data_IF_129140676185
#
_entry.id   IF_129140676185
#
_cell.length_a   1.000
_cell.length_b   1.000
_cell.length_c   1.000
_cell.angle_alpha   90.00
_cell.angle_beta   90.00
_cell.angle_gamma   90.00
#
_symmetry.space_group_name_H-M   'P 1'
#
loop_
_entity.id
_entity.type
_entity.pdbx_description
1 polymer ?
#
# COMPACT_ATOMS: atom_id res chain seq x y z
N UNK A 1 17.38 -19.64 -47.33
CA UNK A 1 16.74 -18.93 -47.03
C UNK A 1 17.11 -17.43 -46.22
N UNK A 2 17.46 -16.93 -46.73
CA UNK A 2 17.70 -15.50 -46.11
C UNK A 2 15.90 -14.79 -45.36
N UNK A 3 15.68 -15.32 -44.14
CA UNK A 3 14.65 -14.59 -43.41
C UNK A 3 15.27 -12.86 -43.26
N UNK A 4 14.41 -11.97 -44.14
CA UNK A 4 14.68 -10.52 -44.17
C UNK A 4 14.36 -10.26 -43.08
N UNK A 5 14.94 -9.33 -41.98
CA UNK A 5 14.77 -9.14 -40.71
C UNK A 5 13.15 -8.18 -40.90
N UNK A 6 12.28 -8.17 -40.36
CA UNK A 6 11.05 -7.64 -40.24
C UNK A 6 11.13 -5.93 -39.74
N UNK A 7 10.75 -5.08 -40.09
CA UNK A 7 10.91 -3.75 -39.79
C UNK A 7 10.62 -3.70 -38.13
N UNK A 8 11.43 -2.97 -37.61
CA UNK A 8 11.35 -2.84 -36.08
C UNK A 8 10.33 -1.22 -35.89
N UNK A 9 9.15 -2.17 -35.93
CA UNK A 9 7.70 -1.27 -35.44
C UNK A 9 8.25 -0.33 -34.19
N UNK A 10 8.36 0.80 -33.88
CA UNK A 10 8.61 1.51 -32.52
C UNK A 10 7.32 1.35 -31.90
N UNK A 11 6.30 0.96 -32.37
CA UNK A 11 5.18 1.06 -31.67
C UNK A 11 4.10 0.00 -31.48
N UNK A 12 3.98 -0.67 -30.37
CA UNK A 12 2.93 -2.24 -30.70
C UNK A 12 1.76 -2.02 -30.34
N UNK A 13 1.05 -2.36 -30.79
CA UNK A 13 -0.68 -1.94 -30.61
C UNK A 13 -1.74 -2.47 -29.87
N UNK A 14 -0.43 -3.41 -28.92
CA UNK A 14 -1.35 -4.54 -27.98
C UNK A 14 -0.36 -4.59 -27.22
N UNK A 15 -0.27 -4.71 -25.36
CA UNK A 15 0.61 -5.04 -24.60
C UNK A 15 1.49 -6.89 -24.79
N UNK A 16 0.43 -7.57 -25.83
CA UNK A 16 0.39 -8.78 -25.76
C UNK A 16 1.38 -8.76 -26.37
N UNK A 17 1.35 -7.96 -27.68
CA UNK A 17 2.40 -8.06 -28.80
C UNK A 17 3.51 -8.12 -28.51
N UNK A 18 4.18 -7.08 -27.68
CA UNK A 18 5.12 -6.56 -27.26
C UNK A 18 5.70 -7.29 -26.02
N UNK A 19 4.85 -8.35 -25.08
CA UNK A 19 5.44 -9.45 -24.47
C UNK A 19 5.53 -10.98 -25.01
N UNK A 20 5.04 -10.84 -26.02
CA UNK A 20 4.88 -12.54 -27.35
C UNK A 20 6.15 -11.77 -27.89
N UNK A 21 6.56 -10.63 -28.70
CA UNK A 21 7.85 -9.99 -28.52
C UNK A 21 9.08 -10.55 -27.95
N UNK A 22 8.92 -10.07 -26.65
CA UNK A 22 10.07 -10.15 -25.44
C UNK A 22 10.01 -11.74 -25.04
N UNK A 23 9.41 -12.43 -25.32
CA UNK A 23 9.19 -13.96 -25.23
C UNK A 23 10.26 -14.79 -26.55
N UNK A 24 9.78 -14.06 -27.55
CA UNK A 24 10.61 -14.86 -28.92
C UNK A 24 11.76 -14.20 -28.64
N UNK A 25 12.12 -13.17 -28.80
CA UNK A 25 13.89 -12.33 -28.35
C UNK A 25 14.59 -13.36 -27.13
N UNK A 26 13.80 -13.13 -25.94
CA UNK A 26 14.75 -14.01 -24.99
C UNK A 26 15.00 -15.27 -25.22
N UNK A 27 13.97 -15.98 -25.72
CA UNK A 27 13.96 -17.60 -25.41
C UNK A 27 14.05 -18.49 -27.10
N UNK A 28 14.00 -18.01 -27.85
CA UNK A 28 13.84 -18.31 -29.27
C UNK A 28 15.61 -17.52 -29.89
N UNK A 29 15.70 -16.57 -29.84
CA UNK A 29 16.71 -15.80 -30.17
C UNK A 29 17.64 -15.48 -29.36
N UNK A 30 18.01 -15.88 -28.45
CA UNK A 30 18.65 -15.81 -27.09
C UNK A 30 19.00 -14.35 -26.93
N UNK A 31 18.42 -13.00 -27.28
CA UNK A 31 18.60 -11.65 -27.38
C UNK A 31 17.95 -11.30 -25.84
N UNK A 32 18.61 -10.61 -25.35
CA UNK A 32 18.00 -9.73 -24.25
C UNK A 32 16.61 -8.25 -24.89
N UNK A 33 15.48 -9.07 -24.05
CA UNK A 33 14.79 -8.06 -24.83
C UNK A 33 14.45 -6.77 -24.00
N UNK A 34 15.55 -6.11 -23.59
CA UNK A 34 15.42 -4.64 -23.25
C UNK A 34 14.18 -3.44 -23.60
N UNK A 35 13.56 -2.90 -22.64
CA UNK A 35 12.86 -2.26 -22.91
C UNK A 35 11.27 -2.81 -23.18
N UNK A 36 11.05 -4.02 -23.86
CA UNK A 36 9.65 -5.03 -23.96
C UNK A 36 9.36 -5.32 -22.58
N UNK A 37 9.71 -5.54 -21.48
CA UNK A 37 9.45 -6.01 -20.16
C UNK A 37 10.47 -5.51 -19.18
N UNK A 38 10.07 -5.51 -17.81
CA UNK A 38 10.54 -4.72 -16.94
C UNK A 38 11.94 -5.81 -16.47
N UNK A 39 12.62 -5.14 -16.14
CA UNK A 39 14.25 -5.36 -15.83
C UNK A 39 14.39 -6.41 -14.85
N UNK A 40 13.50 -6.08 -13.81
CA UNK A 40 13.14 -7.55 -12.72
C UNK A 40 12.66 -9.03 -13.48
N UNK A 41 11.84 -8.86 -14.24
CA UNK A 41 11.50 -10.07 -15.95
C UNK A 41 12.37 -10.78 -15.88
N UNK A 42 13.78 -9.58 -16.56
CA UNK A 42 14.64 -10.31 -17.85
C UNK A 42 15.71 -10.99 -16.23
N UNK A 43 16.13 -10.07 -15.49
CA UNK A 43 16.96 -11.01 -14.47
C UNK A 43 16.19 -11.92 -13.96
N UNK A 44 14.99 -12.45 -13.46
CA UNK A 44 14.48 -13.41 -13.21
C UNK A 44 14.27 -14.59 -14.22
N UNK A 45 14.39 -14.43 -15.35
CA UNK A 45 13.98 -15.46 -16.49
C UNK A 45 15.76 -15.62 -16.78
N UNK A 46 16.37 -15.01 -16.59
CA UNK A 46 17.89 -15.62 -16.21
C UNK A 46 18.27 -16.31 -15.55
N UNK A 47 18.08 -16.12 -14.37
CA UNK A 47 17.92 -16.89 -13.00
C UNK A 47 17.20 -18.47 -13.30
N UNK A 48 15.88 -18.30 -13.78
CA UNK A 48 15.26 -19.37 -14.24
C UNK A 48 16.04 -20.86 -15.10
N UNK A 49 16.49 -19.78 -16.44
CA UNK A 49 17.40 -20.30 -17.92
C UNK A 49 18.90 -20.91 -16.91
N UNK A 50 19.51 -20.50 -16.15
CA UNK A 50 20.76 -20.94 -15.24
C UNK A 50 20.46 -21.69 -14.54
N UNK A 51 19.35 -21.82 -13.61
CA UNK A 51 19.17 -22.98 -12.64
C UNK A 51 18.57 -24.33 -13.76
N UNK A 52 18.93 -24.43 -15.13
CA UNK A 52 17.91 -25.26 -15.65
C UNK A 52 16.79 -25.68 -15.99
N UNK A 53 15.48 -24.99 -15.41
CA UNK A 53 14.18 -24.79 -15.22
C UNK A 53 13.81 -25.10 -17.07
N UNK A 54 12.81 -26.08 -16.89
CA UNK A 54 12.06 -25.57 -18.22
C UNK A 54 11.09 -24.91 -18.07
N UNK A 55 10.56 -23.81 -19.43
CA UNK A 55 9.06 -23.35 -19.32
C UNK A 55 8.01 -24.14 -19.33
N UNK A 56 8.02 -25.35 -19.97
CA UNK A 56 7.12 -26.45 -19.44
C UNK A 56 6.91 -26.93 -18.72
N UNK A 57 7.35 -27.03 -17.70
CA UNK A 57 8.21 -27.87 -16.52
C UNK A 57 6.32 -26.95 -15.71
N UNK A 58 5.53 -28.43 -15.28
CA UNK A 58 4.69 -27.94 -14.61
C UNK A 58 4.60 -27.81 -12.90
N UNK A 59 4.59 -26.56 -12.29
CA UNK A 59 5.05 -26.57 -10.76
C UNK A 59 3.62 -26.70 -9.89
N UNK A 60 3.87 -27.53 -8.88
CA UNK A 60 3.34 -28.28 -7.69
C UNK A 60 3.45 -27.05 -6.75
N UNK A 61 2.02 -26.98 -6.41
CA UNK A 61 2.14 -25.47 -4.97
C UNK A 61 1.92 -26.53 -3.64
N UNK A 62 3.22 -27.60 -3.64
CA UNK A 62 2.86 -27.90 -2.36
C UNK A 62 3.54 -27.30 -1.32
N UNK A 63 2.59 -27.23 0.02
CA UNK A 63 3.41 -26.81 1.27
C UNK A 63 4.54 -27.52 1.37
N UNK A 64 5.39 -26.48 2.57
CA UNK A 64 7.13 -26.80 3.28
C UNK A 64 5.97 -27.93 4.39
N UNK A 65 6.83 -28.53 4.85
CA UNK A 65 7.13 -29.22 5.97
C UNK A 65 6.23 -28.90 7.16
N UNK A 66 5.47 -29.42 8.00
CA UNK A 66 4.76 -28.88 8.95
C UNK A 66 5.11 -28.10 10.03
N UNK A 67 6.60 -28.27 10.26
CA UNK A 67 7.48 -28.17 11.29
C UNK A 67 8.07 -26.67 10.42
N UNK A 68 8.38 -26.06 9.41
CA UNK A 68 8.58 -24.79 8.53
C UNK A 68 7.39 -23.94 8.57
N UNK A 69 6.00 -24.63 8.38
CA UNK A 69 5.01 -23.71 8.52
C UNK A 69 5.04 -23.04 10.07
N UNK A 70 5.01 -24.54 10.96
CA UNK A 70 4.99 -23.49 12.54
C UNK A 70 6.08 -22.39 12.73
N UNK A 71 7.03 -23.03 12.05
CA UNK A 71 8.03 -21.64 12.40
C UNK A 71 8.02 -20.58 11.65
N UNK A 72 7.32 -20.41 10.27
CA UNK A 72 6.83 -19.35 9.85
C UNK A 72 6.00 -18.57 10.32
N UNK A 73 4.89 -19.41 10.65
CA UNK A 73 3.62 -18.37 11.33
C UNK A 73 4.20 -17.88 13.10
N UNK A 74 5.49 -18.57 13.68
CA UNK A 74 5.60 -17.85 14.80
C UNK A 74 6.69 -16.63 14.49
N UNK A 75 7.05 -16.66 13.66
CA UNK A 75 8.24 -15.90 13.56
C UNK A 75 7.38 -14.23 12.48
N UNK A 76 6.44 -14.76 12.05
CA UNK A 76 5.26 -13.72 11.24
C UNK A 76 4.17 -13.60 12.71
N UNK A 77 4.47 -13.69 13.95
CA UNK A 77 3.17 -13.53 14.33
C UNK A 77 2.86 -12.07 14.99
N UNK A 78 4.42 -11.46 15.09
CA UNK A 78 3.96 -9.82 15.43
C UNK A 78 3.31 -8.98 14.40
N UNK A 79 4.01 -9.06 12.97
CA UNK A 79 3.50 -8.88 11.49
C UNK A 79 1.92 -9.59 11.35
N UNK A 80 1.75 -10.38 11.14
CA UNK A 80 0.55 -10.47 11.13
C UNK A 80 -0.65 -9.86 12.62
N UNK A 81 -0.55 -9.82 13.84
CA UNK A 81 -1.23 -9.14 14.29
C UNK A 81 -1.20 -7.68 14.20
N UNK A 82 -0.16 -7.24 14.07
CA UNK A 82 -0.41 -5.67 13.00
C UNK A 82 -1.07 -5.77 11.87
N UNK A 83 -1.01 -6.47 11.42
CA UNK A 83 -1.75 -6.28 9.56
C UNK A 83 -3.07 -6.65 10.07
N UNK A 84 -3.67 -7.16 10.71
CA UNK A 84 -5.11 -8.31 11.10
C UNK A 84 -6.17 -7.00 10.53
N UNK A 85 -6.03 -6.00 10.87
CA UNK A 85 -6.41 -4.42 10.53
C UNK A 85 -6.93 -4.36 8.70
N UNK A 86 -5.79 -4.46 8.38
CA UNK A 86 -5.38 -3.87 7.30
C UNK A 86 -5.76 -4.76 6.51
N UNK A 87 -5.34 -6.26 6.47
CA UNK A 87 -5.56 -7.41 5.86
C UNK A 87 -7.16 -7.73 5.71
N UNK A 88 -7.87 -7.39 6.88
CA UNK A 88 -9.02 -7.05 6.41
C UNK A 88 -10.20 -6.20 5.96
N UNK A 89 -9.25 -5.27 5.63
CA UNK A 89 -9.96 -4.03 5.42
C UNK A 89 -9.65 -4.14 3.31
N UNK A 90 -8.44 -4.73 3.36
CA UNK A 90 -8.13 -5.48 1.96
C UNK A 90 -8.93 -6.42 1.37
N UNK A 91 -9.73 -7.41 2.25
CA UNK A 91 -10.58 -8.49 1.66
C UNK A 91 -11.65 -8.14 1.20
N UNK A 92 -12.26 -6.63 2.35
CA UNK A 92 -13.23 -6.09 1.74
C UNK A 92 -13.00 -5.23 0.29
N UNK A 93 -11.59 -4.88 0.45
CA UNK A 93 -11.30 -3.95 -0.91
C UNK A 93 -11.87 -4.81 -2.40
N UNK A 94 -11.01 -6.12 -2.15
CA UNK A 94 -11.03 -7.13 -2.82
C UNK A 94 -12.13 -7.77 -3.36
N UNK A 95 -13.25 -7.58 -2.69
CA UNK A 95 -14.71 -8.28 -2.57
C UNK A 95 -15.45 -7.80 -4.03
N UNK A 96 -15.77 -8.76 -4.51
CA UNK A 96 -16.16 -8.73 -5.72
C UNK A 96 -14.96 -8.66 -7.24
N UNK A 97 -13.65 -8.67 -6.76
CA UNK A 97 -13.11 -8.99 -7.84
C UNK A 97 -12.51 -10.23 -7.87
N UNK A 98 -11.98 -10.45 -8.72
CA UNK A 98 -11.42 -12.22 -8.81
C UNK A 98 -10.11 -12.01 -8.40
N UNK A 99 -9.63 -11.55 -7.25
CA UNK A 99 -8.25 -11.27 -6.95
C UNK A 99 -8.40 -11.74 -5.04
N UNK A 100 -6.74 -12.16 -5.13
CA UNK A 100 -6.52 -12.69 -3.78
C UNK A 100 -5.46 -12.00 -3.57
N UNK A 101 -4.99 -11.50 -1.95
CA UNK A 101 -4.36 -11.35 -1.10
C UNK A 101 -3.57 -12.26 -0.65
N UNK A 102 -2.25 -12.33 -0.63
CA UNK A 102 -1.27 -13.24 -0.19
C UNK A 102 -0.54 -13.01 0.44
N UNK A 103 0.01 -12.83 1.81
CA UNK A 103 0.90 -12.56 2.43
C UNK A 103 2.15 -13.59 2.84
N UNK A 104 3.67 -13.54 2.14
CA UNK A 104 4.47 -13.90 2.74
C UNK A 104 5.35 -13.70 3.89
N UNK A 105 6.32 -14.80 4.35
CA UNK A 105 6.75 -14.69 5.15
C UNK A 105 8.34 -13.88 4.22
N UNK A 106 9.36 -13.57 4.98
CA UNK A 106 10.78 -13.25 3.72
C UNK A 106 11.53 -14.22 2.99
N UNK A 107 11.34 -15.82 3.39
CA UNK A 107 11.32 -16.57 2.82
C UNK A 107 10.63 -17.25 1.68
N UNK A 108 9.68 -16.47 1.39
CA UNK A 108 8.29 -16.81 0.58
C UNK A 108 7.30 -17.71 0.67
N UNK A 109 7.47 -18.35 2.00
CA UNK A 109 6.01 -19.19 2.46
C UNK A 109 4.98 -18.62 2.62
N UNK A 110 3.73 -18.85 2.37
CA UNK A 110 2.57 -17.94 2.84
C UNK A 110 2.41 -18.26 4.24
N UNK A 111 1.76 -17.53 4.60
CA UNK A 111 2.18 -17.26 6.08
C UNK A 111 0.14 -16.62 6.33
N UNK A 112 -0.74 -15.85 5.46
CA UNK A 112 -1.62 -15.39 5.22
C UNK A 112 -2.31 -15.11 3.70
N UNK A 113 -3.71 -15.32 3.44
CA UNK A 113 -4.41 -15.33 2.31
C UNK A 113 -5.74 -14.87 2.31
N UNK A 114 -6.43 -13.64 2.15
CA UNK A 114 -7.82 -13.82 1.68
C UNK A 114 -8.49 -13.99 1.10
N UNK A 115 -9.60 -14.90 1.60
CA UNK A 115 -11.26 -15.66 0.78
C UNK A 115 -11.28 -14.61 -0.30
N UNK A 116 -11.40 -15.67 -1.74
CA UNK A 116 -12.51 -15.45 -2.29
C UNK A 116 -13.58 -15.59 -2.36
N UNK A 117 -14.94 -14.56 -2.33
CA UNK A 117 -16.13 -14.35 -2.12
C UNK A 117 -16.62 -15.52 -3.13
N UNK A 118 -15.85 -15.65 -4.96
CA UNK A 118 -16.63 -15.98 -5.46
C UNK A 118 -15.97 -17.76 -6.31
N UNK A 119 -16.63 -18.56 -6.81
CA UNK A 119 -15.73 -19.35 -7.58
C UNK A 119 -15.91 -19.22 -8.76
N UNK A 120 -14.92 -18.43 -9.57
CA UNK A 120 -14.47 -17.52 -10.94
C UNK A 120 -14.05 -18.95 -12.02
N UNK A 121 -14.01 -20.05 -11.17
CA UNK A 121 -13.27 -21.59 -12.50
C UNK A 121 -11.61 -21.26 -12.33
N UNK A 122 -11.07 -20.60 -11.01
CA UNK A 122 -9.46 -20.46 -10.67
C UNK A 122 -8.97 -22.49 -10.57
N UNK A 123 -8.06 -22.37 -10.92
CA UNK A 123 -7.28 -23.62 -10.95
C UNK A 123 -6.09 -23.32 -9.66
N UNK A 124 -5.20 -22.53 -10.10
CA UNK A 124 -3.87 -22.11 -9.39
C UNK A 124 -4.03 -21.35 -8.28
N UNK A 125 -5.11 -20.70 -8.80
CA UNK A 125 -4.71 -19.37 -7.12
C UNK A 125 -5.38 -20.38 -6.01
N UNK A 126 -5.86 -20.94 -5.64
CA UNK A 126 -6.68 -21.75 -4.84
C UNK A 126 -5.32 -22.46 -4.25
N UNK A 127 -4.66 -23.46 -4.98
CA UNK A 127 -3.90 -24.11 -4.90
C UNK A 127 -2.58 -22.90 -4.10
N UNK A 128 -2.14 -21.57 -4.75
CA UNK A 128 -1.38 -21.10 -4.92
C UNK A 128 -1.14 -20.32 -3.25
N UNK A 129 -2.22 -19.68 -2.60
CA UNK A 129 -2.55 -19.15 -1.55
C UNK A 129 -2.85 -19.96 -0.35
N UNK A 130 -2.82 -21.07 -0.14
CA UNK A 130 -2.48 -21.91 0.92
C UNK A 130 -0.92 -21.84 1.64
N UNK A 131 -1.57 -21.76 2.79
CA UNK A 131 -0.87 -21.63 4.36
C UNK A 131 0.45 -22.85 3.93
N UNK A 132 1.82 -22.05 4.08
CA UNK A 132 2.59 -22.76 4.31
C UNK A 132 3.33 -23.14 2.34
N UNK A 133 2.77 -22.71 1.74
CA UNK A 133 3.35 -23.18 0.55
C UNK A 133 4.12 -21.96 0.11
N UNK A 134 5.28 -22.27 -0.87
CA UNK A 134 6.44 -21.53 -0.81
C UNK A 134 6.36 -20.76 -2.22
N UNK A 135 6.41 -19.70 -2.61
CA UNK A 135 5.75 -18.79 -3.84
C UNK A 135 7.32 -17.90 -4.15
N UNK A 136 8.45 -17.91 -3.70
CA UNK A 136 9.42 -17.69 -3.99
C UNK A 136 10.14 -18.19 -5.49
N UNK A 137 10.96 -17.18 -5.95
CA UNK A 137 11.38 -17.98 -7.23
C UNK A 137 12.02 -19.24 -7.85
N UNK A 138 12.87 -19.71 -6.25
CA UNK A 138 13.20 -20.69 -6.86
C UNK A 138 11.91 -21.85 -6.95
N UNK A 139 10.87 -21.92 -6.11
CA UNK A 139 9.75 -22.38 -6.17
C UNK A 139 8.85 -22.48 -7.34
N UNK A 140 8.44 -21.04 -7.71
CA UNK A 140 7.51 -21.04 -8.58
C UNK A 140 8.16 -20.03 -9.77
N UNK A 141 9.40 -19.64 -10.49
CA UNK A 141 9.93 -19.01 -11.11
C UNK A 141 9.42 -18.08 -11.01
N UNK A 142 9.97 -16.90 -12.09
CA UNK A 142 9.19 -15.26 -12.25
C UNK A 142 7.92 -15.15 -11.89
N UNK A 143 7.92 -14.92 -10.56
CA UNK A 143 6.61 -13.94 -10.33
C UNK A 143 6.91 -12.92 -9.56
N UNK A 144 5.97 -11.91 -9.37
CA UNK A 144 6.03 -10.55 -8.49
C UNK A 144 6.34 -10.77 -7.06
N UNK A 145 6.13 -11.72 -6.17
CA UNK A 145 6.72 -11.78 -4.85
C UNK A 145 8.24 -12.16 -4.83
N UNK A 146 8.44 -13.36 -5.53
CA UNK A 146 10.10 -13.93 -5.47
C UNK A 146 10.69 -12.74 -6.39
N UNK A 147 10.59 -11.69 -7.18
CA UNK A 147 11.20 -10.37 -8.44
C UNK A 147 10.88 -9.79 -6.72
N UNK A 148 10.41 -9.55 -5.75
CA UNK A 148 10.25 -8.29 -4.90
C UNK A 148 10.94 -8.27 -3.59
N UNK A 149 11.05 -9.90 -3.61
CA UNK A 149 12.18 -10.54 -2.10
C UNK A 149 13.39 -10.06 -2.78
N UNK A 150 13.83 -10.46 -4.16
CA UNK A 150 15.00 -10.38 -4.50
C UNK A 150 15.85 -9.05 -4.68
N UNK A 151 14.61 -8.31 -5.35
CA UNK A 151 14.95 -6.57 -5.11
C UNK A 151 14.85 -5.44 -4.26
N UNK A 152 13.85 -5.70 -3.35
CA UNK A 152 13.41 -5.34 -2.49
C UNK A 152 12.51 -4.14 -2.62
N UNK A 153 12.01 -4.38 -3.54
CA UNK A 153 11.36 -3.27 -4.85
C UNK A 153 10.10 -3.83 -4.92
N UNK A 154 8.99 -2.78 -5.40
CA UNK A 154 7.63 -3.56 -5.63
C UNK A 154 7.86 -3.82 -7.20
N UNK A 155 6.81 -5.16 -7.56
CA UNK A 155 7.09 -5.40 -8.45
C UNK A 155 5.50 -6.33 -8.92
N UNK A 156 5.60 -6.03 -10.56
CA UNK A 156 4.36 -6.02 -11.27
C UNK A 156 4.53 -7.21 -12.28
N UNK A 157 4.25 -8.21 -12.24
CA UNK A 157 4.03 -9.47 -13.58
C UNK A 157 3.24 -9.91 -13.89
N UNK A 158 2.99 -9.88 -15.02
CA UNK A 158 1.68 -9.83 -15.98
C UNK A 158 1.25 -10.81 -16.92
N UNK A 159 0.93 -11.98 -17.18
CA UNK A 159 0.72 -13.14 -18.13
C UNK A 159 1.68 -13.91 -18.70
N UNK A 160 2.38 -13.75 -19.31
CA UNK A 160 3.10 -14.36 -20.05
C UNK A 160 4.76 -13.68 -19.94
N UNK A 161 4.44 -12.63 -18.70
CA UNK A 161 6.18 -12.54 -17.87
C UNK A 161 6.10 -13.59 -17.08
N UNK A 162 5.66 -14.75 -16.44
CA UNK A 162 6.15 -15.44 -16.00
C UNK A 162 6.35 -16.52 -16.82
N UNK A 163 7.31 -17.31 -15.89
CA UNK A 163 8.23 -18.04 -17.12
C UNK A 163 7.78 -19.21 -17.46
N UNK A 164 6.89 -20.04 -16.30
CA UNK A 164 6.57 -21.28 -16.63
C UNK A 164 5.17 -20.74 -17.37
N UNK A 165 4.73 -21.91 -18.59
CA UNK A 165 3.96 -21.54 -19.44
C UNK A 165 2.62 -21.86 -18.95
N UNK A 166 2.53 -22.90 -17.61
CA UNK A 166 1.00 -22.81 -16.80
C UNK A 166 0.70 -21.68 -15.88
N UNK A 167 1.66 -21.00 -15.35
CA UNK A 167 1.72 -20.01 -14.60
C UNK A 167 0.75 -18.42 -15.69
N UNK A 168 0.88 -18.78 -16.85
CA UNK A 168 0.59 -17.06 -17.72
C UNK A 168 -0.60 -16.90 -17.63
N UNK A 169 -1.57 -17.75 -16.39
CA UNK A 169 -2.99 -17.27 -16.74
C UNK A 169 -3.22 -16.37 -15.69
N UNK A 170 -1.98 -15.85 -14.73
CA UNK A 170 -1.71 -14.82 -13.62
C UNK A 170 -1.41 -13.69 -13.50
N UNK A 171 -1.88 -12.92 -12.83
CA UNK A 171 -1.69 -11.37 -13.17
C UNK A 171 -1.12 -10.99 -11.97
N UNK A 172 -0.52 -10.78 -10.93
CA UNK A 172 0.80 -10.85 -9.69
C UNK A 172 1.09 -9.25 -9.54
N UNK A 173 0.52 -8.62 -8.21
CA UNK A 173 1.49 -7.28 -7.76
C UNK A 173 1.80 -7.52 -6.64
N UNK A 174 3.01 -7.49 -6.51
CA UNK A 174 3.97 -7.35 -5.03
C UNK A 174 4.39 -6.28 -4.36
N UNK A 175 4.11 -6.07 -3.31
CA UNK A 175 4.90 -4.90 -2.51
C UNK A 175 5.97 -5.67 -0.94
N UNK A 176 6.90 -4.79 -1.23
CA UNK A 176 7.94 -5.50 0.03
C UNK A 176 7.71 -4.86 1.53
N UNK A 177 7.37 -5.68 2.61
CA UNK A 177 7.07 -4.55 3.78
C UNK A 177 8.57 -4.94 4.67
N UNK A 178 8.91 -4.18 5.17
CA UNK A 178 10.08 -3.85 6.09
C UNK A 178 10.36 -3.43 7.82
N UNK A 179 10.94 -4.64 8.30
CA UNK A 179 10.78 -4.35 9.59
C UNK A 179 11.76 -3.20 10.07
N UNK A 180 11.93 -2.83 11.36
CA UNK A 180 12.86 -2.02 12.22
C UNK A 180 14.18 -1.66 12.03
N UNK A 181 14.70 -2.82 11.49
CA UNK A 181 16.31 -2.93 10.70
C UNK A 181 16.53 -2.73 9.06
N UNK A 182 15.12 -2.40 9.19
CA UNK A 182 15.03 -2.13 7.41
C UNK A 182 15.06 -3.71 6.38
N UNK A 183 15.22 -4.74 7.33
CA UNK A 183 15.14 -5.86 6.63
C UNK A 183 13.97 -6.32 6.56
N UNK A 184 13.98 -7.35 4.85
CA UNK A 184 12.37 -7.66 4.23
C UNK A 184 11.74 -8.65 5.62
N UNK A 185 10.75 -8.41 5.72
CA UNK A 185 9.96 -9.24 6.86
C UNK A 185 9.18 -10.10 5.98
N UNK A 186 8.15 -9.16 5.23
CA UNK A 186 7.26 -9.93 4.63
C UNK A 186 7.15 -9.55 2.84
N UNK A 187 6.04 -10.23 1.80
CA UNK A 187 6.08 -9.68 0.76
C UNK A 187 4.28 -10.00 0.61
N UNK A 188 3.52 -8.42 0.79
CA UNK A 188 2.07 -8.68 0.34
C UNK A 188 2.09 -8.37 -1.62
N UNK A 189 1.31 -9.47 -1.44
CA UNK A 189 0.82 -9.96 -2.99
C UNK A 189 -0.56 -9.75 -3.18
N UNK A 190 -0.92 -9.36 -4.61
CA UNK A 190 -2.26 -9.21 -5.27
C UNK A 190 -2.38 -9.95 -6.29
N UNK A 191 -2.91 -11.35 -6.46
CA UNK A 191 -3.17 -12.40 -7.63
C UNK A 191 -4.86 -12.37 -8.12
N UNK A 192 -4.65 -12.45 -9.67
CA UNK A 192 -5.82 -12.45 -9.99
C UNK A 192 -5.66 -13.85 -11.14
N UNK A 193 -6.20 -14.73 -11.25
CA UNK A 193 -6.28 -15.56 -12.43
C UNK A 193 -7.22 -15.30 -13.46
N UNK A 194 -6.71 -16.20 -14.72
CA UNK A 194 -7.50 -15.88 -16.21
C UNK A 194 -7.58 -14.53 -16.68
N UNK A 195 -7.34 -13.50 -15.51
CA UNK A 195 -8.24 -12.08 -16.36
C UNK A 195 -7.24 -11.25 -16.06
N UNK A 196 -7.28 -9.93 -16.42
CA UNK A 196 -5.78 -9.02 -15.72
C UNK A 196 -6.66 -8.02 -15.15
N UNK A 197 -6.13 -7.59 -14.36
CA UNK A 197 -6.53 -6.54 -13.28
C UNK A 197 -7.51 -5.53 -13.82
N UNK A 198 -8.95 -5.48 -13.07
CA UNK A 198 -9.51 -3.83 -13.59
C UNK A 198 -9.16 -2.95 -12.88
N UNK A 199 -8.41 -2.82 -12.24
CA UNK A 199 -7.77 -1.63 -11.39
C UNK A 199 -6.16 -1.49 -11.59
N UNK A 200 -5.59 -0.36 -10.86
CA UNK A 200 -4.17 -0.48 -10.44
C UNK A 200 -3.57 -1.49 -9.67
N UNK A 201 -3.15 -2.67 -9.55
CA UNK A 201 -3.23 -3.74 -8.48
C UNK A 201 -1.86 -3.39 -8.02
N UNK A 202 -0.82 -2.41 -8.32
CA UNK A 202 0.47 -1.93 -8.47
C UNK A 202 0.02 -1.33 -6.83
N UNK A 203 -0.74 0.55 -7.44
CA UNK A 203 -1.09 1.16 -6.53
C UNK A 203 -2.04 0.49 -5.24
N UNK A 204 -2.78 -0.25 -5.12
CA UNK A 204 -3.55 -0.78 -4.03
C UNK A 204 -2.44 -1.71 -3.11
N UNK A 205 -1.75 -2.66 -3.60
CA UNK A 205 -0.74 -3.64 -2.89
C UNK A 205 -0.04 -2.48 -2.57
N UNK A 206 0.73 -1.46 -2.89
CA UNK A 206 1.83 -0.67 -2.41
C UNK A 206 1.32 0.55 -1.11
N UNK A 207 -0.13 0.31 -1.54
CA UNK A 207 -0.53 1.28 -0.50
C UNK A 207 -1.03 0.24 0.87
N UNK A 208 -1.79 -1.02 1.15
CA UNK A 208 -1.66 -1.92 2.06
C UNK A 208 -0.17 -2.08 2.84
N UNK A 209 0.65 -2.95 1.64
CA UNK A 209 2.12 -3.37 2.41
C UNK A 209 2.85 -1.85 3.27
N UNK A 210 2.64 -0.68 2.63
CA UNK A 210 3.04 0.76 3.48
C UNK A 210 1.96 1.01 4.83
N UNK A 211 0.79 0.67 4.70
CA UNK A 211 -0.01 0.65 5.95
C UNK A 211 0.69 -0.30 6.87
N UNK A 212 0.65 -1.63 6.82
CA UNK A 212 0.92 -3.00 7.41
C UNK A 212 2.69 -2.24 7.73
N UNK A 213 3.68 -2.05 7.19
CA UNK A 213 4.81 -1.51 7.62
C UNK A 213 4.51 -0.72 8.31
N UNK A 214 4.27 0.20 8.31
CA UNK A 214 3.70 1.65 9.33
C UNK A 214 3.55 0.87 10.86
N UNK A 215 2.37 -0.14 11.25
CA UNK A 215 2.15 -0.77 11.83
C UNK A 215 2.90 -2.02 12.71
N UNK A 216 3.75 -2.50 11.67
CA UNK A 216 4.86 -3.14 11.99
C UNK A 216 5.73 -2.79 12.93
N UNK A 217 6.40 -1.49 11.83
CA UNK A 217 7.33 -0.43 12.96
C UNK A 217 6.72 -0.18 14.23
N UNK A 218 5.28 0.15 14.03
CA UNK A 218 5.15 0.86 15.71
C UNK A 218 5.09 -0.36 16.37
N UNK A 219 4.85 -1.33 15.76
CA UNK A 219 4.46 -2.93 17.47
C UNK A 219 6.02 -3.24 17.49
N UNK A 220 7.00 -2.97 16.75
CA UNK A 220 8.34 -3.52 16.89
C UNK A 220 8.92 -2.24 17.75
N UNK A 221 8.88 -1.10 18.06
CA UNK A 221 9.07 0.14 18.38
C UNK A 221 8.85 0.47 19.70
N UNK A 222 9.28 -0.56 20.97
CA UNK A 222 8.90 -0.04 22.26
C UNK A 222 10.06 1.25 22.87
N UNK A 223 9.21 1.69 23.69
CA UNK A 223 9.39 3.28 24.18
C UNK A 223 10.02 4.29 23.34
N UNK A 224 10.06 4.22 21.79
CA UNK A 224 10.76 5.16 21.13
C UNK A 224 9.87 6.13 20.98
N UNK A 225 10.72 7.82 20.93
CA UNK A 225 9.89 8.86 20.23
C UNK A 225 9.93 8.40 18.97
N UNK A 226 8.29 8.60 18.45
CA UNK A 226 8.07 8.36 16.83
C UNK A 226 7.78 9.98 16.65
N UNK A 227 8.61 10.20 15.18
CA UNK A 227 8.58 11.70 14.80
C UNK A 227 7.40 11.16 13.31
N UNK A 228 6.40 11.73 13.35
CA UNK A 228 5.55 11.91 11.81
C UNK A 228 5.99 13.01 11.05
N UNK A 229 6.22 12.69 9.96
CA UNK A 229 6.95 14.09 9.14
C UNK A 229 5.56 13.83 7.46
N UNK A 230 5.53 15.16 7.51
CA UNK A 230 5.41 15.11 5.54
C UNK A 230 4.97 16.47 4.86
N UNK A 231 5.42 16.81 3.81
CA UNK A 231 5.26 17.91 3.04
C UNK A 231 3.62 18.59 3.06
N UNK A 232 2.54 18.35 3.09
CA UNK A 232 1.40 18.88 3.76
C UNK A 232 1.02 18.24 5.07
N UNK A 233 0.84 18.87 5.58
CA UNK A 233 -0.36 18.97 7.07
C UNK A 233 -1.51 17.15 6.87
N UNK A 234 -2.27 17.67 6.04
CA UNK A 234 -3.39 16.65 5.50
C UNK A 234 -2.99 15.27 5.13
N UNK A 235 -1.78 15.13 4.93
CA UNK A 235 -1.09 13.41 5.08
C UNK A 235 -0.52 13.11 6.46
N UNK A 236 -0.30 13.49 7.80
CA UNK A 236 0.15 13.31 8.57
C UNK A 236 -1.20 12.46 9.40
N UNK A 237 -0.85 11.00 9.88
CA UNK A 237 -1.79 10.42 10.28
C UNK A 237 -2.64 9.38 9.45
N UNK A 238 -1.95 9.68 7.81
CA UNK A 238 -2.18 8.88 6.75
C UNK A 238 -1.07 7.42 6.47
N UNK A 239 -1.80 6.14 5.91
CA UNK A 239 -0.03 5.73 5.55
C UNK A 239 1.10 6.57 4.69
N UNK A 240 0.76 7.37 4.11
CA UNK A 240 1.93 8.52 3.44
C UNK A 240 2.22 9.32 4.10
N UNK A 241 2.33 8.90 5.43
CA UNK A 241 3.08 9.62 6.63
C UNK A 241 4.43 9.52 6.63
N UNK A 242 5.74 10.03 6.54
CA UNK A 242 7.30 9.63 7.17
C UNK A 242 7.29 9.37 8.37
N UNK A 243 7.75 8.50 9.07
CA UNK A 243 7.96 7.65 10.18
C UNK A 243 9.06 7.82 10.74
N UNK A 244 9.78 8.14 11.67
CA UNK A 244 10.89 7.96 12.21
C UNK A 244 10.85 7.57 13.79
N UNK A 245 11.85 6.51 14.15
CA UNK A 245 11.72 5.78 15.63
C UNK A 245 12.89 6.38 15.95
N UNK A 246 13.27 7.47 17.19
CA UNK A 246 14.37 7.53 17.79
C UNK A 246 14.53 7.07 19.06
N UNK A 247 15.67 6.55 19.18
CA UNK A 247 16.14 5.89 20.75
C UNK A 247 16.27 7.52 21.92
N UNK A 248 16.27 7.12 22.96
CA UNK A 248 16.96 7.49 24.34
C UNK A 248 17.69 8.72 24.19
N UNK A 249 18.58 8.37 23.21
CA UNK A 249 20.02 9.21 23.21
C UNK A 249 19.91 9.86 21.38
N UNK A 250 18.57 9.88 21.19
CA UNK A 250 18.66 10.66 20.06
C UNK A 250 19.12 9.88 18.85
N UNK A 251 19.41 8.95 18.89
CA UNK A 251 19.91 7.89 17.60
C UNK A 251 18.25 7.76 16.85
N UNK A 252 18.66 7.38 15.48
CA UNK A 252 16.95 7.19 14.98
C UNK A 252 17.71 5.57 14.44
N UNK A 253 16.40 5.27 15.04
CA UNK A 253 17.08 3.46 15.13
C UNK A 253 15.89 2.82 13.83
N UNK A 254 15.27 3.83 13.27
CA UNK A 254 14.16 3.04 11.99
C UNK A 254 14.08 4.30 11.06
N UNK A 255 13.26 4.02 9.91
CA UNK A 255 12.59 4.96 8.97
C UNK A 255 12.00 4.05 8.58
N UNK A 256 10.76 4.88 8.23
CA UNK A 256 9.62 4.29 6.89
C UNK A 256 10.03 4.65 5.42
N UNK A 257 9.92 3.65 4.43
CA UNK A 257 9.73 4.05 3.35
C UNK A 257 9.55 5.76 2.82
N UNK A 258 8.76 6.46 3.90
CA UNK A 258 8.39 7.61 3.22
C UNK A 258 9.23 9.08 3.72
N UNK A 259 9.89 8.91 5.36
CA UNK A 259 10.60 9.64 5.57
C UNK A 259 11.74 8.64 5.40
N UNK A 260 12.30 7.90 4.85
CA UNK A 260 13.47 7.83 3.76
C UNK A 260 13.94 9.00 3.00
N UNK A 261 13.19 8.50 1.92
CA UNK A 261 12.46 9.74 0.43
C UNK A 261 12.51 11.51 0.97
N UNK A 262 11.74 11.73 2.35
CA UNK A 262 11.62 13.24 2.55
C UNK A 262 13.35 13.54 3.51
N UNK A 263 13.84 12.53 3.96
CA UNK A 263 14.83 12.88 4.86
C UNK A 263 15.97 12.80 3.94
N UNK A 264 16.26 12.08 3.00
CA UNK A 264 17.07 11.81 1.93
C UNK A 264 18.02 10.25 2.53
N UNK A 265 17.99 9.77 3.18
CA UNK A 265 18.26 8.27 3.88
C UNK A 265 17.88 6.97 3.23
N UNK A 266 18.53 6.03 3.89
CA UNK A 266 18.14 4.95 3.72
C UNK A 266 17.66 4.35 4.56
N UNK A 267 16.85 3.02 4.41
CA UNK A 267 16.18 2.71 5.61
C UNK A 267 17.23 1.58 5.72
N UNK A 268 17.14 1.37 7.42
CA UNK A 268 18.29 0.51 7.99
C UNK A 268 19.43 1.21 7.69
N UNK A 269 20.06 2.38 8.03
CA UNK A 269 21.08 3.09 7.32
C UNK A 269 21.61 3.34 9.02
N UNK A 270 23.13 2.68 9.36
CA UNK A 270 23.49 2.49 10.53
C UNK A 270 23.92 4.34 11.36
N UNK A 271 23.47 4.60 12.68
CA UNK A 271 24.19 5.79 12.89
C UNK A 271 23.97 6.96 12.59
N UNK A 272 22.67 6.69 11.75
CA UNK A 272 21.93 8.09 11.70
C UNK A 272 21.25 8.62 13.26
N UNK A 273 21.66 9.92 13.18
CA UNK A 273 21.16 11.05 14.87
C UNK A 273 19.99 12.03 14.09
N UNK A 274 19.58 12.43 15.43
CA UNK A 274 18.06 12.81 15.05
C UNK A 274 18.58 14.82 14.95
N UNK A 275 19.55 14.92 14.90
CA UNK A 275 20.19 16.25 14.57
C UNK A 275 20.82 16.92 13.84
N UNK A 276 21.52 15.68 13.36
CA UNK A 276 21.89 15.53 12.09
C UNK A 276 21.32 16.12 10.97
N UNK A 277 20.19 14.67 10.98
CA UNK A 277 18.97 14.64 9.94
C UNK A 277 17.89 15.25 10.64
N UNK A 278 17.42 15.86 11.20
CA UNK A 278 16.27 16.95 11.28
C UNK A 278 16.28 18.20 11.53
N UNK A 279 18.27 18.52 12.03
CA UNK A 279 18.60 19.68 12.61
C UNK A 279 18.13 19.83 14.31
N UNK A 280 17.07 19.06 14.74
CA UNK A 280 16.73 18.97 16.22
C UNK A 280 17.49 18.27 16.88
N UNK A 281 17.50 19.15 18.03
CA UNK A 281 18.10 18.18 19.00
C UNK A 281 16.67 16.94 19.57
N UNK A 282 17.46 15.93 20.14
CA UNK A 282 16.07 15.28 21.05
C UNK A 282 14.88 15.59 21.84
N UNK A 283 15.31 16.86 22.77
CA UNK A 283 14.63 17.44 23.65
C UNK A 283 13.51 18.71 22.81
N UNK A 284 13.61 19.19 21.57
CA UNK A 284 12.66 19.64 20.65
C UNK A 284 11.98 19.13 20.02
N UNK A 285 12.62 18.02 19.52
CA UNK A 285 12.04 16.60 19.20
C UNK A 285 10.70 16.66 20.41
N UNK A 286 11.00 15.84 21.61
CA UNK A 286 10.30 15.63 22.32
C UNK A 286 9.44 16.40 23.15
N UNK A 287 9.67 18.06 22.75
CA UNK A 287 8.57 18.89 23.55
C UNK A 287 7.51 18.77 22.39
N UNK A 288 7.59 18.36 20.85
CA UNK A 288 6.84 18.78 20.47
C UNK A 288 5.59 17.23 20.57
N UNK A 289 5.72 16.26 21.24
CA UNK A 289 4.80 15.48 22.32
C UNK A 289 3.72 16.59 23.20
N UNK A 290 3.84 17.48 23.27
CA UNK A 290 3.09 18.40 24.63
C UNK A 290 2.13 18.92 23.28
N UNK A 291 2.70 19.23 22.69
CA UNK A 291 1.75 20.21 21.23
C UNK A 291 0.93 19.24 20.80
N UNK A 292 -0.66 19.43 20.62
CA UNK A 292 -1.87 18.60 19.93
C UNK A 292 -1.41 18.39 17.94
N UNK A 293 -0.69 19.76 18.04
CA UNK A 293 -0.86 20.28 16.52
C UNK A 293 0.58 19.36 15.72
N UNK A 294 0.52 19.83 14.67
CA UNK A 294 2.17 19.72 14.07
C UNK A 294 2.36 21.53 13.42
N UNK A 295 3.72 20.99 13.83
CA UNK A 295 4.60 22.87 13.11
C UNK A 295 5.71 22.42 12.30
N UNK A 296 5.77 23.33 11.30
CA UNK A 296 6.40 23.29 10.06
C UNK A 296 8.34 23.62 10.52
N UNK A 297 8.74 22.77 10.10
CA UNK A 297 10.07 22.83 9.66
C UNK A 297 10.42 22.88 8.64
N UNK A 298 12.03 23.13 9.02
CA UNK A 298 13.23 22.96 7.76
C UNK A 298 13.81 22.30 7.91
N UNK A 299 13.70 21.38 7.06
CA UNK A 299 15.11 20.10 6.87
C UNK A 299 16.23 20.57 7.16
N UNK A 300 17.56 19.63 7.02
CA UNK A 300 19.12 20.28 6.63
C UNK A 300 19.08 20.15 5.07
N UNK A 301 18.21 19.19 4.94
CA UNK A 301 18.03 19.08 2.94
C UNK A 301 17.43 20.26 1.71
N UNK A 302 17.13 21.65 3.16
CA UNK A 302 16.40 22.15 2.61
C UNK A 302 14.86 22.01 2.43
N UNK A 303 14.04 21.12 2.60
CA UNK A 303 12.81 20.55 2.37
C UNK A 303 11.97 21.41 3.70
N UNK A 304 10.94 21.96 3.61
CA UNK A 304 9.82 22.44 4.56
C UNK A 304 8.50 21.42 4.61
N UNK A 305 9.04 20.48 6.13
CA UNK A 305 7.80 19.70 6.57
C UNK A 305 6.81 19.93 7.70
N UNK A 306 6.11 19.31 7.84
CA UNK A 306 4.97 19.70 8.48
C UNK A 306 5.90 18.33 10.08
N UNK A 307 5.71 18.42 11.22
CA UNK A 307 6.47 17.65 12.09
C UNK A 307 5.77 17.75 13.61
N UNK A 308 5.13 16.16 13.89
CA UNK A 308 5.14 16.22 15.26
C UNK A 308 5.48 14.80 15.55
N UNK A 309 5.68 14.75 16.57
CA UNK A 309 6.34 13.93 17.52
C UNK A 309 5.26 13.31 18.46
N UNK A 310 5.10 11.84 19.00
CA UNK A 310 4.39 11.40 19.76
C UNK A 310 5.39 9.79 20.78
N UNK A 311 5.24 9.70 22.45
CA UNK A 311 6.07 9.00 22.77
C UNK A 311 4.78 7.37 22.77
N UNK A 312 5.74 6.66 22.05
CA UNK A 312 5.39 4.85 22.37
C UNK A 312 5.70 4.57 23.22
N UNK A 313 4.26 4.19 24.13
CA UNK A 313 4.31 3.74 25.69
C UNK A 313 4.45 2.15 25.76
N UNK A 314 4.91 1.89 27.00
CA UNK A 314 5.37 0.01 27.02
C UNK A 314 3.82 -0.54 27.35
N UNK A 315 2.62 -0.21 27.90
CA UNK A 315 1.17 -1.14 27.94
C UNK A 315 0.62 -1.07 26.64
N UNK A 316 1.16 -0.50 25.46
CA UNK A 316 0.43 -0.91 24.09
C UNK A 316 -1.06 0.02 24.09
N UNK A 317 -1.27 0.91 24.77
CA UNK A 317 -2.35 1.97 24.69
C UNK A 317 -2.01 3.05 24.07
N UNK A 318 -2.29 2.71 22.90
CA UNK A 318 -2.43 2.89 21.21
C UNK A 318 -3.00 4.72 21.67
N UNK A 319 -2.43 5.65 21.93
CA UNK A 319 -3.42 7.02 21.73
C UNK A 319 -4.19 6.93 20.42
N UNK A 320 -5.73 7.00 20.78
CA UNK A 320 -6.28 6.82 19.68
C UNK A 320 -5.70 6.94 18.24
N UNK A 321 -5.56 6.17 17.27
CA UNK A 321 -5.23 6.36 15.83
C UNK A 321 -6.30 7.20 15.66
N UNK A 322 -6.68 8.28 15.00
CA UNK A 322 -7.78 9.38 14.16
C UNK A 322 -7.94 7.90 13.08
N UNK A 323 -9.60 7.44 13.65
CA UNK A 323 -9.81 5.97 12.66
C UNK A 323 -10.51 7.71 11.50
N UNK A 324 -10.30 7.30 10.47
CA UNK A 324 -10.99 7.78 8.86
C UNK A 324 -12.24 7.13 9.80
N UNK A 325 -13.30 8.18 9.33
CA UNK A 325 -14.43 7.91 9.72
C UNK A 325 -14.80 6.67 8.88
N UNK A 326 -15.13 5.61 9.86
CA UNK A 326 -15.70 4.10 8.97
C UNK A 326 -16.56 5.00 8.42
N UNK A 327 -16.98 5.12 7.13
CA UNK A 327 -18.11 4.63 6.75
C UNK A 327 -18.60 3.55 6.84
N UNK A 328 -19.49 3.15 7.78
CA UNK A 328 -20.23 2.02 8.29
C UNK A 328 -20.80 1.98 7.21
N UNK A 329 -20.65 1.32 5.70
CA UNK A 329 -21.57 0.69 5.19
C UNK A 329 -22.09 -0.70 6.39
N UNK A 330 -23.43 0.04 6.82
CA UNK A 330 -24.58 -0.17 7.76
C UNK A 330 -25.02 -0.88 6.22
N UNK A 331 -25.96 -2.15 6.19
CA UNK A 331 -27.18 -2.46 5.34
C UNK A 331 -27.96 -1.41 5.38
N UNK A 332 -28.54 -1.10 4.36
CA UNK A 332 -29.10 0.15 4.31
C UNK A 332 -30.55 -0.28 4.04
N UNK A 333 -30.84 -0.06 5.31
CA UNK A 333 -33.08 0.16 5.86
C UNK A 333 -33.33 1.20 4.63
N UNK A 334 -34.00 1.02 3.53
CA UNK A 334 -34.75 2.20 2.67
C UNK A 334 -34.77 3.70 2.89
N UNK A 335 -33.37 3.85 1.68
CA UNK A 335 -33.19 5.47 1.44
C UNK A 335 -34.67 6.33 1.57
N UNK A 336 -34.46 7.12 2.65
CA UNK A 336 -34.97 8.81 2.67
C UNK A 336 -34.22 9.27 1.18
N UNK A 337 -35.63 10.04 0.46
CA UNK A 337 -35.92 10.52 -0.68
C UNK A 337 -34.20 11.70 -0.68
N UNK A 338 -33.80 11.64 -1.92
CA UNK A 338 -32.65 12.23 -1.81
C UNK A 338 -33.35 13.76 -1.74
N UNK A 339 -32.41 14.29 -0.75
CA UNK A 339 -32.19 16.25 -0.15
C UNK A 339 -31.52 16.75 -1.81
N UNK A 340 -32.46 17.46 -2.25
CA UNK A 340 -31.95 18.26 -3.00
C UNK A 340 -31.00 19.32 -2.97
N UNK A 341 -30.50 20.03 -4.03
CA UNK A 341 -29.39 20.84 -3.54
C UNK A 341 -30.15 22.18 -3.34
N UNK A 342 -31.29 21.93 -3.41
CA UNK A 342 -31.99 23.10 -2.13
C UNK A 342 -32.58 23.21 -1.06
N UNK A 343 -32.39 21.50 -1.04
CA UNK A 343 -32.60 21.51 0.19
C UNK A 343 -31.23 22.00 1.45
N UNK A 344 -30.44 21.46 1.01
CA UNK A 344 -29.13 21.69 1.86
C UNK A 344 -28.66 23.54 2.08
N UNK A 345 -28.84 24.03 0.89
CA UNK A 345 -29.05 25.67 0.84
C UNK A 345 -30.12 26.16 1.80
N UNK A 346 -31.16 25.63 1.82
CA UNK A 346 -32.24 26.15 2.77
C UNK A 346 -31.78 25.93 4.48
N UNK A 347 -31.62 24.93 4.91
CA UNK A 347 -30.94 23.88 6.14
C UNK A 347 -29.44 25.08 6.27
N UNK A 348 -29.19 25.25 5.32
CA UNK A 348 -27.09 26.36 5.75
C UNK A 348 -27.98 27.83 6.07
N UNK A 349 -28.83 28.23 5.56
CA UNK A 349 -29.68 29.45 5.60
C UNK A 349 -30.11 29.63 6.73
N UNK A 350 -31.17 28.75 7.11
CA UNK A 350 -31.44 28.68 8.71
C UNK A 350 -30.51 28.47 9.61
N UNK A 351 -29.80 27.69 9.56
CA UNK A 351 -29.05 27.24 10.80
C UNK A 351 -28.03 28.81 10.85
N UNK A 352 -27.67 29.92 9.90
CA UNK A 352 -26.76 30.74 9.88
C UNK A 352 -27.80 31.57 10.39
N UNK A 353 -28.97 32.23 10.31
CA UNK A 353 -29.88 32.96 10.63
C UNK A 353 -29.95 32.76 12.44
N UNK A 354 -30.41 31.41 12.54
CA UNK A 354 -30.03 31.14 14.02
C UNK A 354 -29.12 31.30 14.68
N UNK A 355 -27.80 31.30 14.26
CA UNK A 355 -26.48 31.75 15.12
C UNK A 355 -26.28 33.14 14.94
N UNK A 356 -27.12 34.17 14.35
CA UNK A 356 -26.92 35.32 14.32
C UNK A 356 -28.09 36.00 15.10
N UNK A 357 -28.92 35.26 15.90
CA UNK A 357 -29.75 35.52 16.70
C UNK A 357 -31.32 35.92 16.15
N UNK A 358 -31.44 35.63 14.95
CA UNK A 358 -32.43 35.95 14.08
C UNK A 358 -32.45 37.44 13.47
N UNK A 359 -31.00 37.49 13.68
CA UNK A 359 -30.54 38.91 12.32
C UNK A 359 -30.21 38.80 11.08
N UNK A 360 -31.25 38.46 10.30
CA UNK A 360 -31.22 38.68 9.07
C UNK A 360 -30.30 39.44 8.12
N UNK A 361 -29.87 40.83 8.34
CA UNK A 361 -29.06 41.63 7.63
C UNK A 361 -27.30 41.33 8.16
N UNK A 362 -27.12 40.55 9.21
CA UNK A 362 -26.08 39.76 9.80
C UNK A 362 -25.43 39.04 9.28
N UNK A 363 -26.70 37.60 8.92
CA UNK A 363 -26.80 36.27 8.48
C UNK A 363 -26.42 36.92 6.86
N UNK A 364 -27.06 37.59 5.98
CA UNK A 364 -27.11 37.78 5.35
C UNK A 364 -25.41 38.24 4.33
N UNK A 365 -24.75 39.11 5.09
CA UNK A 365 -23.43 39.48 5.03
C UNK A 365 -22.36 38.22 5.54
N UNK A 366 -22.94 37.80 5.99
CA UNK A 366 -21.76 36.20 6.97
C UNK A 366 -22.02 35.23 5.49
N UNK A 367 -22.94 34.82 4.72
CA UNK A 367 -23.26 34.40 3.44
C UNK A 367 -22.98 34.75 2.02
N UNK A 368 -22.87 35.65 2.46
CA UNK A 368 -22.61 36.78 0.92
C UNK A 368 -23.68 36.76 0.31
N UNK A 369 -25.03 36.87 1.03
CA UNK A 369 -26.71 36.91 0.02
C UNK A 369 -26.64 37.94 -0.14
N UNK A 370 -28.03 37.95 -0.63
CA UNK A 370 -28.97 39.41 -0.61
C UNK A 370 -29.99 39.03 0.82
N UNK A 371 -30.33 40.01 1.23
CA UNK A 371 -31.53 39.18 2.10
C UNK A 371 -32.66 39.13 1.63
N UNK A 372 -33.08 39.58 0.63
CA UNK A 372 -34.07 39.06 -0.48
C UNK A 372 -34.02 37.54 -0.27
N UNK A 373 -32.84 37.06 -0.72
CA UNK A 373 -32.81 35.62 -1.14
C UNK A 373 -33.12 34.57 0.26
N UNK A 374 -32.93 35.35 1.26
CA UNK A 374 -32.77 34.88 2.74
C UNK A 374 -34.37 34.55 3.15
N UNK A 375 -35.17 35.80 2.91
CA UNK A 375 -36.62 35.78 3.24
C UNK A 375 -37.25 34.83 2.48
N UNK A 376 -37.15 34.77 1.26
CA UNK A 376 -37.42 33.73 0.37
C UNK A 376 -37.36 32.32 0.60
N UNK A 377 -36.39 32.09 1.30
CA UNK A 377 -36.12 30.62 2.13
C UNK A 377 -36.47 30.29 3.09
N UNK A 378 -36.91 31.39 4.06
CA UNK A 378 -37.64 31.68 4.81
C UNK A 378 -39.23 31.33 5.00
N UNK A 379 -39.91 31.74 3.96
CA UNK A 379 -41.16 32.12 3.93
C UNK A 379 -41.23 30.44 3.14
N UNK A 380 -40.88 29.90 2.64
CA UNK A 380 -41.01 28.50 1.82
C UNK A 380 -41.13 27.45 3.02
N UNK A 381 -41.32 27.72 4.25
CA UNK A 381 -41.36 26.65 5.45
C UNK A 381 -42.24 27.49 6.16
N UNK A 382 -42.88 27.84 6.28
CA UNK A 382 -44.37 28.11 6.84
C UNK A 382 -45.64 27.22 6.38
N UNK A 383 -45.49 25.80 7.13
CA UNK A 383 -46.83 25.35 6.73
C UNK A 383 -48.33 26.47 7.01
N UNK A 384 -48.77 26.79 5.74
CA UNK A 384 -50.42 26.95 6.20
C UNK A 384 -51.18 26.04 6.99
#
# INVERSE_FOLDING_TARGET
MHRTPLPVQPFFSTPQQRLALARQRYFEEGTRPSGLVSEGVIQSWSRCVQAHRDPFERIAFNPVTPSRIHSALARSQLMLQAAADDLAQLELTLAGTACTAILTDAQGVVVHATQSAADHGEVLLPLARRIGVNIDEEHIGTGAPGITMRTGQPCLVLGGEHFFGHLQVLHCAAAPIRDVHGQLAAVLDVTCEGRPFGFDAAAVVGLYATTIENQLLRAQSHEHLIVHLQTSPALLGTPMEGLAGLDSRGGIAWVNNVAARLLGVAQGAPGLRADEVFGLSLNRLAALTRDTGSAMHRLPNGLNVWVMARMQAHDGAAQPVIRLPQSSIAPQAAAPAASTLRDSDRDLIVRTVQACDGNVSKAARQLRVSRGLIYRHLKQGAPG
#
